data_IF_045867608379
#
_entry.id   IF_045867608379
#
_cell.length_a   1.000
_cell.length_b   1.000
_cell.length_c   1.000
_cell.angle_alpha   90.00
_cell.angle_beta   90.00
_cell.angle_gamma   90.00
#
_symmetry.space_group_name_H-M   'P 1'
#
loop_
_entity.id
_entity.type
_entity.pdbx_description
1 polymer ?
#
# COMPACT_ATOMS: atom_id res chain seq x y z
N UNK A 1 22.33 21.83 -13.37
CA UNK A 1 22.60 21.48 -12.41
C UNK A 1 23.83 21.58 -11.84
N UNK A 2 24.66 22.40 -10.39
CA UNK A 2 25.75 22.52 -10.76
C UNK A 2 26.18 21.79 -9.63
N UNK A 3 27.01 21.40 -9.43
CA UNK A 3 27.70 20.38 -8.77
C UNK A 3 27.76 20.30 -6.99
N UNK A 4 26.83 20.17 -6.48
CA UNK A 4 26.09 20.30 -5.29
C UNK A 4 26.23 18.87 -4.51
N UNK A 5 26.82 18.32 -3.34
CA UNK A 5 26.92 17.26 -3.18
C UNK A 5 25.30 16.64 -3.05
N UNK A 6 25.23 15.34 -3.19
CA UNK A 6 24.14 14.24 -2.47
C UNK A 6 23.97 14.87 -1.06
N UNK A 7 22.50 15.15 -0.96
CA UNK A 7 22.04 15.04 0.72
C UNK A 7 21.96 13.74 1.56
N UNK A 8 21.66 13.43 2.18
CA UNK A 8 21.73 12.11 3.17
C UNK A 8 20.54 12.40 4.37
N UNK A 9 19.67 11.57 4.16
CA UNK A 9 18.63 11.40 4.89
C UNK A 9 18.24 9.90 5.23
N UNK A 10 18.05 9.79 6.80
CA UNK A 10 17.76 8.68 7.69
C UNK A 10 16.78 8.04 7.30
N UNK A 11 17.03 6.68 6.93
CA UNK A 11 15.70 5.81 6.65
C UNK A 11 15.82 4.62 6.65
N UNK A 12 15.28 3.20 6.76
CA UNK A 12 14.73 2.08 6.69
C UNK A 12 14.62 1.57 5.40
N UNK A 13 15.06 0.24 5.43
CA UNK A 13 14.74 -0.62 3.79
C UNK A 13 14.12 -1.37 4.74
N UNK A 14 12.76 -1.95 4.33
CA UNK A 14 11.99 -3.44 5.37
C UNK A 14 11.32 -4.26 4.23
N UNK A 15 11.45 -5.20 4.54
CA UNK A 15 10.42 -6.19 3.57
C UNK A 15 8.80 -5.95 5.18
N UNK A 16 7.71 -5.90 4.65
CA UNK A 16 6.66 -5.92 4.87
C UNK A 16 5.69 -7.14 4.33
N UNK A 17 5.44 -8.50 4.98
CA UNK A 17 4.75 -9.33 3.91
C UNK A 17 5.81 -9.62 2.81
N UNK A 18 4.97 -9.68 1.93
CA UNK A 18 5.35 -9.69 0.50
C UNK A 18 5.97 -8.59 -0.21
N UNK A 19 6.01 -7.44 0.01
CA UNK A 19 6.11 -6.12 -0.37
C UNK A 19 7.74 -5.57 0.20
N UNK A 20 8.37 -4.99 -0.19
CA UNK A 20 9.32 -4.01 -0.11
C UNK A 20 9.25 -2.54 0.32
N UNK A 21 9.56 -1.42 1.04
CA UNK A 21 9.51 -0.37 0.78
C UNK A 21 10.77 0.86 1.93
N UNK A 22 10.91 1.62 1.24
CA UNK A 22 11.59 2.65 2.03
C UNK A 22 10.88 3.16 2.72
N UNK A 23 11.19 3.31 4.34
CA UNK A 23 10.42 4.23 5.87
C UNK A 23 11.07 4.91 6.10
N UNK A 24 10.48 6.28 6.49
CA UNK A 24 10.70 7.58 6.96
C UNK A 24 10.04 7.90 7.99
N UNK A 25 11.10 8.54 9.09
CA UNK A 25 10.26 8.77 9.92
C UNK A 25 10.11 10.85 9.60
N UNK A 26 8.60 10.96 10.09
CA UNK A 26 8.52 12.51 9.58
C UNK A 26 9.91 13.32 9.78
N UNK A 27 9.83 13.64 10.77
CA UNK A 27 11.15 14.40 11.07
C UNK A 27 12.37 14.66 10.76
N UNK A 28 12.63 13.23 9.73
CA UNK A 28 13.98 13.10 8.98
C UNK A 28 13.35 13.62 7.78
N UNK A 29 12.60 14.01 7.27
CA UNK A 29 12.55 14.28 5.85
C UNK A 29 12.94 15.63 5.70
N UNK A 30 13.81 16.19 4.92
CA UNK A 30 13.67 17.92 4.30
C UNK A 30 12.59 18.56 4.63
N UNK A 31 12.66 19.66 5.14
CA UNK A 31 11.74 20.11 5.82
C UNK A 31 10.39 20.42 4.71
N UNK A 32 10.78 20.74 3.56
CA UNK A 32 9.96 21.23 2.58
C UNK A 32 9.28 19.86 2.16
N UNK A 33 9.51 18.62 2.51
CA UNK A 33 9.14 17.25 2.22
C UNK A 33 8.40 16.91 3.88
N UNK A 34 8.05 17.40 4.45
CA UNK A 34 7.55 17.31 6.13
C UNK A 34 5.95 17.57 5.96
N UNK A 35 5.84 18.17 4.77
CA UNK A 35 4.24 18.91 4.34
C UNK A 35 3.59 17.87 3.25
N UNK A 36 2.95 17.58 3.09
CA UNK A 36 1.78 16.61 2.06
C UNK A 36 2.65 17.96 0.47
N UNK A 37 3.00 17.68 -0.98
CA UNK A 37 3.04 17.99 -1.48
C UNK A 37 4.28 17.77 -2.33
N UNK A 38 4.35 18.83 -3.65
CA UNK A 38 5.19 18.69 -4.81
C UNK A 38 7.04 19.06 -4.05
N UNK A 39 7.01 19.01 -3.33
CA UNK A 39 8.60 18.44 -2.94
C UNK A 39 8.68 17.51 -2.05
N UNK A 40 7.88 17.37 -1.07
CA UNK A 40 7.88 15.46 -0.81
C UNK A 40 7.83 14.48 -2.03
N UNK A 41 6.44 14.32 -3.00
CA UNK A 41 6.81 13.89 -4.24
C UNK A 41 8.03 13.78 -4.83
N UNK A 42 8.44 14.79 -5.15
CA UNK A 42 9.76 14.58 -5.95
C UNK A 42 10.68 14.57 -5.35
N UNK A 43 10.85 14.25 -4.19
CA UNK A 43 11.97 13.50 -3.20
C UNK A 43 12.11 11.66 -2.94
N UNK A 44 10.63 11.94 -3.24
CA UNK A 44 10.15 10.09 -3.18
C UNK A 44 10.55 9.65 -4.49
N UNK A 45 10.19 10.27 -5.36
CA UNK A 45 10.22 9.57 -6.14
C UNK A 45 11.90 9.71 -6.99
N UNK A 46 12.78 10.59 -6.18
CA UNK A 46 14.23 10.25 -6.83
C UNK A 46 14.79 9.16 -5.85
N UNK A 47 14.48 9.18 -4.97
CA UNK A 47 14.62 7.98 -3.96
C UNK A 47 14.34 6.68 -4.47
N UNK A 48 13.03 6.51 -5.10
CA UNK A 48 12.67 5.05 -5.80
C UNK A 48 13.43 4.90 -7.11
N UNK A 49 13.78 6.37 -7.70
CA UNK A 49 14.55 5.83 -8.82
C UNK A 49 12.95 6.33 -10.19
N UNK A 50 12.00 7.05 -9.96
CA UNK A 50 10.98 7.56 -10.64
C UNK A 50 11.24 9.21 -11.61
N UNK A 51 10.85 9.16 -12.09
CA UNK A 51 10.03 8.12 -13.23
C UNK A 51 11.45 7.04 -14.29
N UNK A 52 11.60 6.48 -14.68
CA UNK A 52 12.78 5.89 -15.17
C UNK A 52 11.88 5.54 -16.33
N UNK A 53 12.40 5.48 -17.71
CA UNK A 53 11.66 5.49 -19.07
C UNK A 53 12.37 3.67 -19.17
N UNK A 54 13.52 3.53 -18.43
CA UNK A 54 13.94 2.02 -18.38
C UNK A 54 12.84 0.61 -17.84
N UNK A 55 12.38 1.27 -17.06
CA UNK A 55 11.51 0.77 -16.32
C UNK A 55 12.27 -0.28 -15.38
N UNK A 56 13.30 -0.12 -14.71
CA UNK A 56 14.59 -1.22 -14.21
C UNK A 56 15.10 -0.38 -12.63
N UNK A 57 14.75 0.87 -11.90
CA UNK A 57 15.16 1.60 -11.03
C UNK A 57 16.40 1.77 -10.43
N UNK A 58 17.57 0.91 -11.73
CA UNK A 58 18.49 1.02 -11.59
C UNK A 58 19.55 2.34 -10.64
N UNK A 59 18.78 3.38 -10.51
CA UNK A 59 19.31 5.17 -10.22
C UNK A 59 18.57 5.01 -9.02
N UNK A 60 17.98 3.98 -7.92
CA UNK A 60 17.11 4.19 -7.28
C UNK A 60 17.22 3.19 -6.12
N UNK A 61 16.09 3.07 -5.32
CA UNK A 61 15.73 1.90 -4.12
C UNK A 61 15.23 1.37 -4.16
N UNK A 62 14.21 1.68 -5.58
CA UNK A 62 13.29 0.73 -5.88
C UNK A 62 13.94 -0.51 -7.02
N UNK A 63 12.55 -1.65 -6.94
CA UNK A 63 12.91 -3.00 -7.63
C UNK A 63 12.25 -3.28 -8.87
N UNK A 64 11.63 -2.29 -9.30
CA UNK A 64 10.90 -1.99 -10.97
C UNK A 64 9.62 -3.11 -11.15
N UNK A 65 8.86 -3.52 -9.45
CA UNK A 65 7.94 -3.88 -9.60
C UNK A 65 6.76 -2.81 -8.37
N UNK A 66 5.49 -3.31 -9.23
CA UNK A 66 4.15 -2.76 -7.63
C UNK A 66 4.95 -2.98 -6.36
N UNK A 67 5.16 -3.80 -6.15
CA UNK A 67 5.55 -4.80 -4.40
C UNK A 67 7.09 -3.94 -3.99
N UNK A 68 8.06 -3.25 -4.82
CA UNK A 68 9.04 -2.92 -4.46
C UNK A 68 9.31 -1.37 -4.77
N UNK A 69 8.07 -0.53 -4.84
CA UNK A 69 8.24 0.66 -5.56
C UNK A 69 7.43 1.31 -4.46
N UNK A 70 7.47 1.44 -3.33
CA UNK A 70 6.60 1.93 -2.35
C UNK A 70 7.47 2.61 -1.04
N UNK A 71 6.62 3.85 -0.84
CA UNK A 71 7.52 4.55 0.13
C UNK A 71 6.60 4.68 1.34
N UNK A 72 7.01 5.00 2.44
CA UNK A 72 5.91 4.96 3.87
C UNK A 72 6.84 5.99 5.23
N UNK A 73 5.77 7.10 5.51
CA UNK A 73 5.88 7.69 6.14
C UNK A 73 5.43 7.77 7.25
N UNK A 74 6.28 7.65 8.06
CA UNK A 74 5.87 7.22 10.32
C UNK A 74 6.04 8.75 10.54
N UNK A 75 4.62 8.65 11.52
CA UNK A 75 4.84 10.37 12.56
C UNK A 75 4.42 9.52 13.70
N UNK A 76 4.48 10.58 14.88
CA UNK A 76 3.34 10.15 16.00
C UNK A 76 2.49 10.38 15.83
N UNK A 77 1.39 9.46 16.68
CA UNK A 77 0.23 9.06 16.42
C UNK A 77 -0.67 10.86 16.09
N UNK A 78 -1.30 11.26 15.85
CA UNK A 78 -1.89 12.35 15.98
C UNK A 78 -3.43 12.02 16.77
N UNK A 79 -4.10 10.88 16.13
CA UNK A 79 -5.24 10.49 16.67
C UNK A 79 -5.81 10.03 18.12
N UNK A 80 -6.34 9.91 19.13
CA UNK A 80 -6.59 9.63 20.28
C UNK A 80 -6.60 7.83 20.11
N UNK A 81 -5.95 7.50 20.73
CA UNK A 81 -6.08 6.07 21.04
C UNK A 81 -4.99 4.98 19.97
N UNK A 82 -4.21 6.09 19.51
CA UNK A 82 -3.41 5.84 18.06
C UNK A 82 -1.84 5.97 18.76
N UNK A 83 -0.58 5.14 18.47
CA UNK A 83 0.33 5.08 19.15
C UNK A 83 1.23 6.15 17.17
N UNK A 84 0.83 5.59 16.74
CA UNK A 84 1.79 6.30 15.29
C UNK A 84 0.22 6.21 14.26
N UNK A 85 0.90 7.33 13.16
CA UNK A 85 0.44 7.82 12.24
C UNK A 85 1.10 7.03 10.85
N UNK A 86 0.87 6.18 10.19
CA UNK A 86 1.08 5.26 8.65
C UNK A 86 1.00 6.13 7.72
N UNK A 87 1.59 6.66 6.76
CA UNK A 87 1.13 7.33 5.73
C UNK A 87 2.01 6.37 4.45
N UNK A 88 1.43 5.81 3.24
CA UNK A 88 1.21 4.79 2.66
C UNK A 88 1.44 5.98 0.78
N UNK A 89 2.85 5.73 0.01
CA UNK A 89 2.43 6.31 -1.27
C UNK A 89 3.34 5.25 -2.17
N UNK A 90 2.41 4.77 -3.02
CA UNK A 90 2.95 3.94 -4.12
C UNK A 90 3.52 4.53 -5.71
N UNK A 91 4.51 4.38 -5.32
CA UNK A 91 5.61 5.06 -6.59
C UNK A 91 5.17 4.41 -8.13
N UNK A 92 4.72 5.49 -8.89
CA UNK A 92 4.89 4.91 -10.39
C UNK A 92 5.95 5.10 -10.80
N UNK A 93 6.30 3.69 -11.63
CA UNK A 93 7.61 3.28 -12.36
C UNK A 93 8.22 4.32 -13.28
N UNK A 94 7.16 4.49 -14.27
CA UNK A 94 6.88 5.22 -15.51
C UNK A 94 6.83 6.63 -15.30
N UNK A 95 5.91 7.33 -14.14
CA UNK A 95 5.25 8.08 -14.36
C UNK A 95 5.91 9.17 -12.95
N UNK A 96 6.19 10.47 -13.46
CA UNK A 96 6.24 11.26 -11.98
C UNK A 96 5.05 11.24 -11.15
N UNK A 97 4.87 10.20 -10.62
CA UNK A 97 3.55 10.31 -9.80
C UNK A 97 3.61 9.31 -8.81
N UNK A 98 3.10 9.54 -7.73
CA UNK A 98 2.98 8.64 -6.27
C UNK A 98 1.74 8.53 -6.10
N UNK A 99 0.97 7.60 -5.86
CA UNK A 99 -0.63 7.34 -5.41
C UNK A 99 -0.37 7.14 -3.63
N UNK A 100 -0.97 8.63 -3.07
CA UNK A 100 -1.82 8.45 -1.75
C UNK A 100 -2.87 7.91 -1.49
N UNK A 101 -4.04 7.23 -2.43
CA UNK A 101 -5.03 7.31 -2.28
C UNK A 101 -5.47 5.79 -1.50
N UNK A 102 -4.38 4.89 -1.35
CA UNK A 102 -4.91 3.95 -0.61
C UNK A 102 -3.56 3.31 0.43
N UNK A 103 -3.86 1.94 0.83
CA UNK A 103 -2.90 1.54 1.96
C UNK A 103 -2.12 0.24 1.65
N UNK A 104 -1.20 -0.47 1.78
CA UNK A 104 -0.73 -0.95 1.50
C UNK A 104 -0.45 -2.24 2.55
N UNK A 105 -1.20 -3.08 2.95
CA UNK A 105 -1.61 -4.44 3.86
C UNK A 105 -0.39 -5.00 4.48
N UNK A 106 -0.13 -5.52 3.19
CA UNK A 106 1.67 -6.13 3.52
C UNK A 106 2.91 -5.11 4.68
N UNK A 107 2.92 -4.09 3.79
CA UNK A 107 3.69 -2.99 4.23
C UNK A 107 3.22 -2.72 5.96
N UNK A 108 2.18 -2.87 6.20
CA UNK A 108 1.31 -2.65 7.57
C UNK A 108 2.38 -3.53 8.66
N UNK A 109 2.60 -4.83 8.23
CA UNK A 109 3.22 -5.59 9.49
C UNK A 109 4.48 -5.02 9.57
N UNK A 110 5.17 -4.49 9.00
CA UNK A 110 6.58 -3.72 9.22
C UNK A 110 6.22 -2.56 10.10
N UNK A 111 5.18 -1.52 9.76
CA UNK A 111 5.15 -0.57 10.67
C UNK A 111 4.80 -0.76 12.15
N UNK A 112 4.41 -2.11 13.45
CA UNK A 112 4.55 -2.33 14.35
C UNK A 112 5.98 -2.54 14.88
N UNK A 113 6.68 -2.74 13.99
CA UNK A 113 8.21 -2.98 14.10
C UNK A 113 9.03 -1.89 13.87
N UNK A 114 9.07 -0.99 13.18
CA UNK A 114 9.58 0.25 12.44
C UNK A 114 9.24 1.21 13.88
N UNK A 115 7.55 0.89 14.46
CA UNK A 115 7.69 2.13 15.19
C UNK A 115 8.18 1.84 16.72
N UNK A 116 8.52 0.59 16.90
CA UNK A 116 8.94 0.40 18.61
C UNK A 116 10.50 0.81 18.35
N UNK A 117 11.50 0.49 16.90
CA UNK A 117 12.76 0.32 16.80
C UNK A 117 12.74 2.14 16.58
N UNK A 118 12.10 2.56 16.28
CA UNK A 118 12.62 4.03 16.28
C UNK A 118 11.79 5.03 17.34
N UNK A 119 11.90 4.54 18.10
CA UNK A 119 10.94 5.40 19.37
C UNK A 119 9.72 6.23 19.49
N UNK A 120 8.91 5.27 18.74
CA UNK A 120 6.88 5.93 18.62
C UNK A 120 6.34 5.07 19.67
N UNK A 121 6.94 4.22 20.45
CA UNK A 121 6.26 3.52 21.31
C UNK A 121 7.10 3.84 22.72
N UNK A 122 5.64 4.41 23.65
CA UNK A 122 6.43 4.58 25.17
C UNK A 122 7.42 3.75 25.96
N UNK A 123 8.70 3.78 25.64
CA UNK A 123 9.25 2.55 26.45
C UNK A 123 8.80 1.77 27.65
N UNK A 124 8.23 2.45 28.21
CA UNK A 124 6.97 1.69 29.25
C UNK A 124 6.19 0.68 29.13
N UNK A 125 5.83 0.70 27.85
CA UNK A 125 4.73 -0.40 26.97
C UNK A 125 5.74 -1.51 26.15
N UNK A 126 6.91 -1.47 26.29
CA UNK A 126 7.84 -2.58 25.57
C UNK A 126 8.03 -3.29 26.63
N UNK A 127 7.77 -4.76 26.57
CA UNK A 127 8.29 -5.43 27.48
C UNK A 127 9.13 -6.47 27.91
N UNK A 128 10.28 -6.66 28.56
CA UNK A 128 12.27 -7.37 28.34
C UNK A 128 11.30 -8.71 27.05
N UNK A 129 10.42 -9.47 27.84
CA UNK A 129 9.59 -10.53 26.35
C UNK A 129 8.23 -10.58 26.37
N UNK A 130 7.81 -10.56 25.45
CA UNK A 130 6.28 -10.84 24.88
C UNK A 130 5.68 -9.89 24.16
N UNK A 131 4.46 -9.46 23.87
CA UNK A 131 3.87 -8.96 22.87
C UNK A 131 3.59 -7.65 23.21
N UNK A 132 4.04 -6.42 21.58
CA UNK A 132 3.47 -4.95 22.02
C UNK A 132 2.48 -4.49 21.10
N UNK A 133 1.21 -4.79 21.63
CA UNK A 133 0.29 -4.18 20.49
C UNK A 133 0.67 -3.04 20.32
N UNK A 134 0.53 -2.31 19.06
CA UNK A 134 0.78 -0.91 18.19
C UNK A 134 -0.25 -0.71 17.86
N UNK A 135 -1.28 -0.13 17.68
CA UNK A 135 -1.89 0.96 17.27
C UNK A 135 -1.83 1.91 16.44
N UNK A 136 -2.32 1.73 14.75
CA UNK A 136 -1.65 2.05 13.82
C UNK A 136 -3.00 3.11 13.29
N UNK A 137 -2.50 4.38 12.89
CA UNK A 137 -3.92 5.16 12.34
C UNK A 137 -3.16 5.54 11.04
N UNK A 138 -3.22 4.33 10.14
CA UNK A 138 -3.50 4.80 8.67
C UNK A 138 -3.77 5.92 7.81
N UNK A 139 -3.33 6.68 7.78
CA UNK A 139 -3.82 8.10 7.27
C UNK A 139 -4.18 7.95 5.45
N UNK A 140 -3.88 8.09 5.26
CA UNK A 140 -4.42 7.52 4.01
C UNK A 140 -5.84 7.17 3.61
N UNK A 141 -6.49 6.39 4.32
CA UNK A 141 -7.77 5.56 4.36
C UNK A 141 -8.61 6.31 5.61
N UNK A 142 -8.06 6.45 6.79
CA UNK A 142 -8.48 7.22 7.90
C UNK A 142 -9.04 5.69 8.67
N UNK A 143 -8.14 4.96 8.94
CA UNK A 143 -8.62 3.37 9.73
C UNK A 143 -7.27 3.28 10.86
N UNK A 144 -8.07 2.47 11.68
CA UNK A 144 -6.92 1.36 12.13
C UNK A 144 -6.58 -0.04 12.28
N UNK A 145 -5.18 0.11 12.11
CA UNK A 145 -4.78 -0.88 12.04
C UNK A 145 -4.29 -1.61 13.34
N UNK A 146 -4.05 -2.85 13.50
CA UNK A 146 -3.35 -3.24 15.35
C UNK A 146 -2.45 -3.97 14.80
N UNK A 147 -1.11 -3.46 15.49
CA UNK A 147 -0.04 -4.81 14.84
C UNK A 147 0.77 -5.43 16.40
N UNK A 148 0.39 -6.74 16.08
CA UNK A 148 0.70 -7.53 18.00
C UNK A 148 2.23 -8.07 17.38
N UNK A 149 3.61 -7.03 17.64
CA UNK A 149 4.71 -7.16 17.65
C UNK A 149 5.64 -8.30 18.69
N UNK A 150 6.06 -9.23 18.33
CA UNK A 150 6.61 -10.01 19.46
C UNK A 150 8.00 -9.27 19.77
N UNK A 151 8.27 -9.49 20.75
CA UNK A 151 9.39 -8.85 21.45
C UNK A 151 10.24 -9.68 22.56
N UNK A 152 11.69 -9.66 22.43
CA UNK A 152 12.57 -10.26 22.86
C UNK A 152 13.77 -9.47 23.51
N UNK A 153 14.12 -9.37 24.71
CA UNK A 153 15.58 -8.99 25.37
C UNK A 153 15.49 -7.20 25.26
N UNK A 154 13.89 -6.67 25.16
CA UNK A 154 13.69 -5.25 25.17
C UNK A 154 13.40 -4.99 23.48
N UNK A 155 13.57 -5.79 22.58
CA UNK A 155 14.03 -5.49 21.22
C UNK A 155 12.72 -6.67 20.32
N UNK A 156 12.19 -5.68 19.16
CA UNK A 156 12.06 -6.19 18.56
C UNK A 156 12.05 -7.93 17.87
N UNK A 157 11.42 -8.79 18.09
CA UNK A 157 11.57 -10.20 17.79
C UNK A 157 11.21 -10.30 15.95
N UNK A 158 12.81 -10.49 15.27
CA UNK A 158 12.45 -10.34 13.85
C UNK A 158 12.63 -11.71 13.29
N UNK A 159 13.43 -12.50 13.82
CA UNK A 159 13.70 -14.19 13.09
C UNK A 159 12.52 -14.42 14.14
N UNK A 160 12.48 -15.78 13.33
CA UNK A 160 11.13 -16.86 13.48
C UNK A 160 11.40 -18.30 12.48
N UNK A 161 10.02 -18.69 12.89
CA UNK A 161 9.83 -20.07 11.97
C UNK A 161 8.71 -20.05 11.10
N UNK A 162 7.95 -19.07 11.72
CA UNK A 162 6.51 -18.56 10.46
C UNK A 162 6.91 -18.54 9.17
N UNK A 163 6.04 -19.37 8.35
CA UNK A 163 6.21 -19.28 7.04
C UNK A 163 5.08 -18.39 6.60
N UNK A 164 5.31 -17.48 5.33
CA UNK A 164 4.65 -16.94 4.32
C UNK A 164 4.35 -17.10 2.92
N UNK A 165 3.55 -17.32 2.56
CA UNK A 165 3.45 -17.85 1.03
C UNK A 165 4.03 -16.30 0.20
N UNK A 166 5.15 -17.19 -0.56
CA UNK A 166 5.55 -15.57 -1.48
C UNK A 166 6.91 -15.33 -0.62
N UNK A 167 7.11 -15.00 0.57
CA UNK A 167 8.34 -14.95 1.18
C UNK A 167 9.29 -16.13 2.01
N UNK A 168 10.74 -15.46 1.07
CA UNK A 168 11.63 -16.99 0.96
C UNK A 168 12.26 -17.21 2.29
N UNK A 169 12.26 -17.14 3.18
CA UNK A 169 12.26 -17.23 4.20
C UNK A 169 12.02 -16.86 5.43
N UNK A 170 11.50 -18.04 6.44
CA UNK A 170 10.72 -17.47 7.62
C UNK A 170 11.12 -16.55 8.66
N UNK A 171 10.40 -15.62 9.50
CA UNK A 171 10.61 -14.62 10.03
C UNK A 171 9.51 -14.87 11.65
N UNK A 172 9.90 -13.99 12.38
CA UNK A 172 8.72 -14.12 13.81
C UNK A 172 7.42 -13.65 12.99
N UNK A 173 6.16 -14.21 13.17
CA UNK A 173 4.92 -13.75 13.10
C UNK A 173 4.55 -12.45 13.53
N UNK A 174 3.96 -11.40 12.73
CA UNK A 174 3.11 -10.43 13.35
C UNK A 174 1.89 -10.71 12.61
N UNK A 175 0.83 -10.22 14.08
CA UNK A 175 -0.63 -10.37 13.44
C UNK A 175 -1.14 -9.03 13.44
N UNK A 176 -2.13 -8.88 12.16
CA UNK A 176 -2.52 -8.37 12.21
C UNK A 176 -4.17 -7.72 12.35
N UNK A 177 -5.00 -7.05 12.54
CA UNK A 177 -6.02 -6.47 12.65
C UNK A 177 -6.58 -5.63 11.79
N UNK A 178 -7.28 -5.38 10.91
CA UNK A 178 -7.88 -4.19 10.24
C UNK A 178 -9.31 -4.02 11.17
N UNK A 179 -9.24 -2.98 11.80
CA UNK A 179 -10.43 -2.57 12.57
C UNK A 179 -11.43 -1.85 11.55
N UNK A 180 -12.34 -2.50 11.93
CA UNK A 180 -14.08 -1.61 10.52
C UNK A 180 -13.61 -1.33 9.19
N UNK A 181 -13.22 -2.38 8.41
CA UNK A 181 -12.30 -2.41 7.36
C UNK A 181 -13.43 -1.70 6.22
N UNK A 182 -14.17 -1.68 6.21
CA UNK A 182 -15.29 -1.31 5.23
C UNK A 182 -15.09 0.37 4.97
N UNK A 183 -15.34 0.76 4.33
CA UNK A 183 -14.77 2.46 4.23
C UNK A 183 -16.57 2.98 4.70
N UNK A 184 -16.60 3.92 5.66
CA UNK A 184 -17.95 4.61 6.63
C UNK A 184 -18.39 5.69 5.59
N UNK A 185 -20.01 5.15 5.46
CA UNK A 185 -20.94 6.25 5.11
C UNK A 185 -20.71 7.41 5.30
N UNK A 186 -19.66 8.30 4.37
CA UNK A 186 -19.45 9.69 4.31
C UNK A 186 -18.85 10.34 3.46
N UNK A 187 -18.21 11.44 3.29
CA UNK A 187 -17.69 12.28 2.18
C UNK A 187 -16.16 11.76 1.69
N UNK A 188 -15.95 10.88 1.51
CA UNK A 188 -15.22 9.79 0.54
C UNK A 188 -15.20 8.38 0.85
N UNK A 189 -16.12 7.95 1.93
CA UNK A 189 -16.37 6.47 2.08
C UNK A 189 -17.60 6.03 1.44
N UNK A 190 -17.76 4.81 0.55
CA UNK A 190 -18.73 4.32 0.25
C UNK A 190 -19.07 3.10 1.20
N UNK A 191 -20.34 2.71 1.24
CA UNK A 191 -20.88 1.57 1.65
C UNK A 191 -19.86 0.47 1.56
N UNK A 192 -20.12 -0.74 2.53
CA UNK A 192 -19.41 -2.00 1.72
C UNK A 192 -19.48 -2.20 1.10
N UNK A 193 -20.90 -2.48 0.14
CA UNK A 193 -21.26 -3.12 -0.94
C UNK A 193 -21.92 -1.14 -1.94
N UNK A 194 -21.04 -0.24 -2.65
CA UNK A 194 -21.24 0.81 -3.00
C UNK A 194 -22.50 0.61 -3.57
N UNK A 195 -22.71 0.01 -4.49
CA UNK A 195 -24.27 -0.40 -5.56
C UNK A 195 -24.69 -0.76 -4.46
N UNK A 196 -24.97 -0.76 -3.46
CA UNK A 196 -26.00 -1.33 -2.71
C UNK A 196 -26.53 -2.73 -2.75
N UNK A 197 -25.26 -3.74 -3.88
CA UNK A 197 -25.96 -5.20 -4.35
C UNK A 197 -24.51 -5.74 -3.81
N UNK A 198 -24.90 -7.29 -3.54
CA UNK A 198 -23.60 -8.23 -3.73
C UNK A 198 -22.95 -8.43 -4.92
N UNK A 199 -24.02 -8.73 -5.87
CA UNK A 199 -23.88 -8.92 -7.29
C UNK A 199 -24.59 -7.99 -8.12
N UNK A 200 -23.49 -7.08 -9.08
CA UNK A 200 -23.72 -6.56 -10.00
C UNK A 200 -24.08 -6.78 -11.76
N UNK A 201 -24.54 -6.73 -12.29
CA UNK A 201 -24.45 -6.77 -13.61
C UNK A 201 -23.49 -5.77 -14.22
N UNK A 202 -22.43 -5.70 -14.52
CA UNK A 202 -21.08 -5.06 -14.99
C UNK A 202 -20.60 -4.67 -16.29
N UNK A 203 -21.54 -3.74 -17.23
CA UNK A 203 -21.52 -3.44 -18.64
C UNK A 203 -19.79 -2.88 -18.77
N UNK A 204 -19.05 -3.37 -19.37
CA UNK A 204 -17.98 -3.34 -20.20
C UNK A 204 -17.47 -3.15 -21.73
N UNK A 205 -17.39 -2.29 -22.32
CA UNK A 205 -17.30 -2.02 -23.43
C UNK A 205 -16.10 -3.13 -23.84
N UNK A 206 -16.51 -3.73 -25.32
CA UNK A 206 -15.30 -4.56 -25.74
C UNK A 206 -14.79 -5.86 -24.76
N UNK A 207 -15.41 -6.12 -24.12
CA UNK A 207 -15.40 -7.51 -23.28
C UNK A 207 -17.07 -8.06 -23.11
N UNK A 208 -18.06 -7.32 -22.29
CA UNK A 208 -19.44 -7.78 -22.42
C UNK A 208 -19.84 -7.49 -20.73
N UNK A 209 -21.23 -8.32 -20.47
CA UNK A 209 -21.68 -8.08 -19.18
C UNK A 209 -21.21 -8.49 -18.24
N UNK A 210 -20.67 -8.65 -16.95
CA UNK A 210 -19.97 -9.08 -16.59
C UNK A 210 -20.49 -9.52 -14.99
N UNK A 211 -20.67 -10.76 -14.49
CA UNK A 211 -21.20 -10.77 -13.09
C UNK A 211 -20.20 -10.25 -12.05
N UNK A 212 -20.18 -9.13 -11.78
CA UNK A 212 -18.92 -8.36 -10.85
C UNK A 212 -19.59 -8.39 -9.18
N UNK A 213 -18.51 -8.59 -7.75
CA UNK A 213 -19.22 -7.96 -6.89
C UNK A 213 -17.99 -7.00 -6.25
N UNK A 214 -18.87 -5.68 -6.50
CA UNK A 214 -18.33 -4.55 -5.95
C UNK A 214 -18.15 -4.14 -4.78
N UNK A 215 -16.64 -3.69 -3.45
CA UNK A 215 -16.97 -4.22 -2.46
C UNK A 215 -15.70 -3.19 -1.88
N UNK A 216 -16.22 -2.36 -1.03
CA UNK A 216 -14.89 -1.74 -0.21
C UNK A 216 -14.77 -1.81 1.23
N UNK A 217 -13.69 -2.95 1.07
CA UNK A 217 -13.38 -3.57 2.46
C UNK A 217 -11.95 -3.30 2.18
N UNK A 218 -11.20 -3.01 3.06
CA UNK A 218 -9.37 -2.89 3.29
C UNK A 218 -8.82 -1.61 1.74
N UNK A 219 -9.54 -2.60 0.80
CA UNK A 219 -9.63 -1.58 -0.29
C UNK A 219 -10.56 -1.76 -1.61
N UNK A 220 -11.07 -0.34 -2.24
CA UNK A 220 -12.37 -1.31 -3.19
C UNK A 220 -11.17 -1.92 -3.73
N UNK A 221 -12.60 -2.92 -4.24
CA UNK A 221 -12.03 -4.10 -4.99
C UNK A 221 -13.86 -4.83 -5.95
N UNK A 222 -13.03 -5.19 -7.34
CA UNK A 222 -13.73 -5.63 -8.46
C UNK A 222 -13.55 -6.98 -8.33
N UNK A 223 -14.32 -7.75 -7.82
CA UNK A 223 -14.07 -9.33 -8.29
C UNK A 223 -15.05 -9.59 -9.45
N UNK A 224 -14.86 -10.72 -10.36
CA UNK A 224 -15.52 -10.95 -11.93
C UNK A 224 -15.08 -12.49 -11.83
N UNK A 225 -15.78 -13.50 -12.05
CA UNK A 225 -15.15 -14.71 -12.17
C UNK A 225 -14.48 -15.43 -13.43
N UNK A 226 -13.35 -15.64 -12.84
CA UNK A 226 -12.20 -15.96 -14.12
C UNK A 226 -12.72 -17.00 -15.67
N UNK A 227 -14.24 -17.32 -15.22
CA UNK A 227 -14.48 -17.77 -16.55
C UNK A 227 -15.37 -16.97 -17.42
N UNK A 228 -16.18 -16.13 -16.77
CA UNK A 228 -16.59 -14.99 -17.92
C UNK A 228 -16.04 -14.23 -18.48
N UNK A 229 -14.31 -14.37 -18.10
CA UNK A 229 -13.20 -13.31 -18.78
C UNK A 229 -12.03 -14.82 -19.40
N UNK A 230 -12.19 -15.78 -19.51
CA UNK A 230 -12.13 -16.66 -20.66
C UNK A 230 -10.35 -17.36 -19.68
N UNK A 231 -10.46 -17.62 -18.26
CA UNK A 231 -9.44 -17.92 -17.51
C UNK A 231 -9.86 -18.71 -16.35
N UNK A 232 -9.13 -19.86 -15.74
CA UNK A 232 -9.22 -20.42 -14.35
C UNK A 232 -9.46 -20.64 -13.45
N UNK A 233 -8.66 -19.43 -13.13
CA UNK A 233 -7.75 -18.94 -11.78
C UNK A 233 -6.47 -19.32 -11.53
N UNK A 234 -5.83 -19.91 -11.80
CA UNK A 234 -4.87 -20.74 -11.44
C UNK A 234 -3.71 -20.30 -12.17
N UNK A 235 -3.22 -19.03 -13.26
CA UNK A 235 -2.56 -18.69 -13.90
C UNK A 235 -1.13 -18.53 -13.11
N UNK A 236 -0.19 -17.84 -13.58
CA UNK A 236 0.74 -17.61 -13.21
C UNK A 236 1.10 -16.25 -13.99
N UNK A 237 2.25 -15.71 -13.23
CA UNK A 237 2.37 -14.15 -14.07
C UNK A 237 2.62 -13.81 -15.24
N UNK A 238 3.24 -14.58 -15.69
CA UNK A 238 3.88 -15.06 -16.90
C UNK A 238 2.43 -14.94 -18.27
N UNK A 239 1.47 -15.80 -17.40
CA UNK A 239 0.54 -16.25 -18.55
C UNK A 239 -0.28 -14.73 -18.79
N UNK A 240 -0.08 -13.72 -17.97
CA UNK A 240 -0.87 -12.69 -17.84
C UNK A 240 -0.16 -11.27 -17.87
N UNK A 241 1.07 -11.74 -17.37
CA UNK A 241 2.23 -9.92 -17.39
C UNK A 241 2.18 -9.96 -19.09
N UNK A 242 2.44 -10.91 -19.78
CA UNK A 242 3.37 -10.97 -21.00
C UNK A 242 1.97 -10.80 -22.14
N UNK A 243 0.74 -10.85 -21.64
CA UNK A 243 -0.14 -10.38 -23.01
C UNK A 243 -0.58 -8.67 -22.87
N UNK A 244 -0.34 -8.42 -23.67
CA UNK A 244 -0.91 -6.89 -23.53
C UNK A 244 -2.33 -6.55 -23.87
N UNK A 245 -2.65 -7.92 -24.23
CA UNK A 245 -4.57 -7.70 -24.33
C UNK A 245 -5.57 -7.62 -23.48
N UNK A 246 -4.77 -8.69 -22.67
CA UNK A 246 -5.44 -9.35 -21.47
C UNK A 246 -4.82 -8.37 -20.30
N UNK A 247 -4.12 -7.69 -20.43
CA UNK A 247 -3.88 -5.88 -19.21
C UNK A 247 -4.67 -5.17 -20.18
N UNK A 248 -4.84 -4.75 -20.66
CA UNK A 248 -5.88 -4.18 -21.81
C UNK A 248 -7.24 -3.98 -21.33
N UNK A 249 -7.70 -5.52 -20.76
CA UNK A 249 -9.24 -5.73 -20.50
C UNK A 249 -9.11 -5.55 -19.24
N UNK A 250 -8.47 -5.86 -18.45
CA UNK A 250 -7.83 -5.79 -17.18
C UNK A 250 -8.36 -4.55 -16.78
N UNK A 251 -7.56 -3.32 -17.22
CA UNK A 251 -7.87 -2.14 -17.32
C UNK A 251 -9.04 -1.44 -17.33
N UNK A 252 -9.72 -2.01 -18.61
CA UNK A 252 -11.22 -1.96 -19.19
C UNK A 252 -12.09 -1.98 -17.78
N UNK A 253 -11.85 -2.91 -17.60
CA UNK A 253 -12.77 -3.96 -16.51
C UNK A 253 -12.65 -2.63 -15.16
N UNK A 254 -11.62 -2.53 -14.73
CA UNK A 254 -11.24 -1.52 -13.81
C UNK A 254 -11.63 -0.51 -13.89
N UNK A 255 -11.53 0.54 -14.94
CA UNK A 255 -11.83 1.61 -14.87
C UNK A 255 -13.42 1.81 -14.86
N UNK A 256 -13.85 0.86 -15.49
CA UNK A 256 -15.48 0.85 -15.30
C UNK A 256 -16.01 0.54 -13.94
N UNK A 257 -15.69 -0.50 -13.77
CA UNK A 257 -15.84 -0.84 -11.81
C UNK A 257 -15.34 0.32 -11.14
N UNK A 258 -14.42 0.79 -11.38
CA UNK A 258 -14.46 1.94 -10.04
C UNK A 258 -15.11 3.45 -10.56
N UNK A 259 -16.51 3.93 -11.77
CA UNK A 259 -16.99 4.58 -12.17
C UNK A 259 -18.10 4.08 -11.92
N UNK A 260 -18.50 2.57 -11.67
CA UNK A 260 -20.15 2.09 -11.32
C UNK A 260 -20.23 2.31 -9.32
N UNK A 261 -18.97 1.99 -8.89
CA UNK A 261 -18.30 2.42 -7.77
C UNK A 261 -18.73 3.77 -7.05
N UNK A 262 -18.57 4.60 -7.56
CA UNK A 262 -18.42 6.08 -7.99
C UNK A 262 -16.99 6.75 -7.47
N UNK A 263 -16.39 5.98 -7.55
CA UNK A 263 -14.86 6.31 -6.97
C UNK A 263 -14.10 7.44 -8.23
N UNK A 264 -14.79 7.29 -9.23
CA UNK A 264 -14.25 8.40 -10.52
C UNK A 264 -16.08 9.04 -11.13
N UNK A 265 -15.83 10.10 -11.53
CA UNK A 265 -16.60 10.77 -12.31
C UNK A 265 -16.63 10.14 -13.88
N UNK A 266 -15.26 10.37 -14.41
CA UNK A 266 -15.01 10.40 -15.67
C UNK A 266 -14.08 9.09 -15.83
N UNK A 267 -13.93 8.42 -16.66
CA UNK A 267 -13.20 7.03 -17.26
C UNK A 267 -12.17 7.79 -17.21
N UNK A 268 -11.40 9.04 -17.68
CA UNK A 268 -9.74 9.26 -18.23
C UNK A 268 -9.10 9.31 -16.10
N UNK A 269 -10.11 9.38 -15.54
CA UNK A 269 -9.31 9.56 -13.91
C UNK A 269 -8.45 8.80 -13.48
N UNK A 270 -9.25 7.68 -14.00
CA UNK A 270 -8.46 6.27 -13.57
C UNK A 270 -7.18 5.97 -14.09
N UNK A 271 -6.48 6.55 -15.17
CA UNK A 271 -5.40 6.54 -15.81
C UNK A 271 -4.21 7.15 -14.90
N UNK A 272 -4.71 8.25 -14.06
CA UNK A 272 -3.87 8.57 -12.68
C UNK A 272 -4.49 7.95 -11.64
N UNK A 273 -5.35 7.00 -11.33
CA UNK A 273 -5.13 6.06 -9.92
C UNK A 273 -5.14 5.05 -10.04
N UNK A 274 -4.09 4.12 -9.63
CA UNK A 274 -3.54 2.53 -9.69
C UNK A 274 -3.88 2.47 -8.91
N UNK A 275 -4.21 2.59 -7.21
CA UNK A 275 -4.61 1.92 -6.36
C UNK A 275 -5.75 2.11 -5.72
N UNK A 276 -7.00 2.93 -6.59
CA UNK A 276 -8.30 3.34 -6.43
C UNK A 276 -9.30 3.27 -7.64
#
# INVERSE_FOLDING_TARGET
MGNTPQIRIPAVYMRGGTSKGVFFRLQDLPDAAQVPGEARDRFLLRVIGSPDPYGKHIDGMGGATSSTSKTVIVAPGTRPGHDVDYLFGQVAIDKPFIDWSGNCGNLSAAIGPYAIANGFIDPARIPDNGTVVVRIWQANIGKTIVAHVPVTDGQVQETGDFELDGVTFPAAEVQLEFIDPAAEEGEGGGAMFPTGNLVDDLEVPGVGTLKATLINAGIPTIFVNAADIGYTGTELQDAINGDPKALAMFETIRAHGAMRMGLIAHLEEAARRQHT
#
